data_IF_636683613639
#
_entry.id   IF_636683613639
#
_cell.length_a   1.000
_cell.length_b   1.000
_cell.length_c   1.000
_cell.angle_alpha   90.00
_cell.angle_beta   90.00
_cell.angle_gamma   90.00
#
_symmetry.space_group_name_H-M   'P 1'
#
loop_
_entity.id
_entity.type
_entity.pdbx_description
1 polymer ?
#
# COMPACT_ATOMS: atom_id res chain seq x y z
N UNK A 1 35.24 10.09 -61.99
CA UNK A 1 36.56 8.56 -62.05
C UNK A 1 36.30 7.91 -60.77
N UNK A 2 36.48 6.40 -61.32
CA UNK A 2 36.57 5.80 -60.15
C UNK A 2 35.20 5.28 -59.05
N UNK A 3 34.71 4.25 -59.49
CA UNK A 3 33.69 3.42 -58.53
C UNK A 3 34.86 2.49 -57.77
N UNK A 4 34.47 2.23 -56.37
CA UNK A 4 34.57 0.97 -55.87
C UNK A 4 33.41 0.67 -54.67
N UNK A 5 32.70 -0.72 -55.49
CA UNK A 5 32.01 -1.35 -54.68
C UNK A 5 32.11 -1.93 -53.87
N UNK A 6 32.13 -1.93 -52.26
CA UNK A 6 32.15 -3.36 -51.28
C UNK A 6 31.18 -3.93 -50.82
N UNK A 7 30.68 -4.76 -51.24
CA UNK A 7 29.87 -5.69 -50.71
C UNK A 7 29.93 -6.41 -49.18
N UNK A 8 29.10 -6.58 -47.88
CA UNK A 8 29.49 -7.20 -47.20
C UNK A 8 28.08 -7.33 -46.34
N UNK A 9 28.13 -9.04 -46.59
CA UNK A 9 27.13 -9.66 -45.40
C UNK A 9 26.36 -9.67 -44.90
N UNK A 10 25.60 -10.23 -44.78
CA UNK A 10 24.21 -10.44 -43.96
C UNK A 10 25.05 -11.33 -42.79
N UNK A 11 24.65 -10.66 -41.56
CA UNK A 11 24.51 -11.67 -40.49
C UNK A 11 23.16 -11.90 -39.85
N UNK A 12 22.85 -12.74 -39.69
CA UNK A 12 21.39 -12.92 -39.08
C UNK A 12 21.31 -12.99 -37.79
N UNK A 13 21.23 -12.03 -37.27
CA UNK A 13 20.68 -11.99 -35.59
C UNK A 13 19.24 -12.85 -35.23
N UNK A 14 19.24 -13.76 -34.64
CA UNK A 14 18.15 -14.74 -34.31
C UNK A 14 18.31 -14.33 -32.86
N UNK A 15 16.59 -13.28 -33.14
CA UNK A 15 16.00 -13.12 -32.12
C UNK A 15 14.96 -14.19 -30.85
N UNK A 16 15.84 -14.52 -29.83
CA UNK A 16 15.07 -15.65 -29.41
C UNK A 16 14.14 -14.70 -28.45
N UNK A 17 12.55 -15.09 -29.05
CA UNK A 17 11.04 -14.71 -28.08
C UNK A 17 11.40 -14.77 -26.70
N UNK A 18 11.48 -14.32 -25.90
CA UNK A 18 11.56 -14.42 -24.56
C UNK A 18 10.08 -14.36 -24.51
N UNK A 19 9.37 -15.22 -24.54
CA UNK A 19 7.63 -15.12 -24.09
C UNK A 19 7.73 -14.55 -22.34
N UNK A 20 7.15 -12.76 -22.03
CA UNK A 20 7.11 -12.21 -21.11
C UNK A 20 5.29 -12.91 -20.97
N UNK A 21 4.82 -13.43 -19.74
CA UNK A 21 3.58 -13.74 -19.24
C UNK A 21 3.56 -12.28 -19.21
N UNK A 22 2.66 -11.79 -19.79
CA UNK A 22 1.62 -10.70 -19.72
C UNK A 22 0.88 -11.22 -18.87
N UNK A 23 0.85 -10.55 -17.74
CA UNK A 23 -0.33 -10.67 -16.65
C UNK A 23 -1.22 -9.53 -16.95
N UNK A 24 -2.57 -9.98 -17.16
CA UNK A 24 -3.47 -9.25 -17.40
C UNK A 24 -4.34 -8.32 -16.77
N UNK A 25 -3.96 -7.26 -17.71
CA UNK A 25 -4.28 -5.96 -17.41
C UNK A 25 -5.88 -5.54 -17.17
N UNK A 26 -6.54 -6.44 -16.77
CA UNK A 26 -7.95 -5.98 -16.29
C UNK A 26 -8.20 -5.92 -14.52
N UNK A 27 -7.17 -6.61 -13.65
CA UNK A 27 -7.27 -6.41 -12.47
C UNK A 27 -6.82 -5.02 -11.87
N UNK A 28 -6.50 -4.11 -12.27
CA UNK A 28 -6.04 -3.04 -11.63
C UNK A 28 -6.96 -2.18 -11.77
N UNK A 29 -8.15 -1.98 -11.98
CA UNK A 29 -9.27 -1.20 -12.29
C UNK A 29 -10.50 -1.16 -11.29
N UNK A 30 -10.60 -2.48 -10.83
CA UNK A 30 -11.54 -2.47 -10.19
C UNK A 30 -10.83 -2.53 -8.23
N UNK A 31 -12.08 -0.96 -8.18
CA UNK A 31 -11.78 -0.84 -6.57
C UNK A 31 -11.87 -1.80 -5.59
N UNK A 32 -11.30 -1.45 -4.73
CA UNK A 32 -11.11 -2.74 -3.43
C UNK A 32 -12.64 -1.99 -2.84
N UNK A 33 -13.06 -3.45 -2.49
CA UNK A 33 -14.28 -3.87 -1.90
C UNK A 33 -14.44 -2.80 -0.35
N UNK A 34 -13.25 -3.07 0.08
CA UNK A 34 -12.98 -2.86 1.44
C UNK A 34 -13.62 -0.94 1.50
N UNK A 35 -13.25 -0.69 0.43
CA UNK A 35 -13.46 1.52 0.18
C UNK A 35 -14.75 1.24 0.53
N UNK A 36 -15.30 1.85 1.35
CA UNK A 36 -16.68 1.99 1.25
C UNK A 36 -17.09 4.22 0.82
N UNK A 37 -18.24 4.18 1.16
CA UNK A 37 -18.37 6.27 0.66
C UNK A 37 -17.45 6.77 1.89
N UNK A 38 -17.22 7.72 0.67
CA UNK A 38 -16.57 9.13 1.03
C UNK A 38 -17.00 9.80 2.08
N UNK A 39 -16.51 10.17 3.52
CA UNK A 39 -17.26 11.27 4.38
C UNK A 39 -16.22 12.29 4.87
N UNK A 40 -17.28 13.46 5.38
CA UNK A 40 -16.20 14.74 5.01
C UNK A 40 -15.93 14.79 6.28
N UNK A 41 -15.72 14.09 7.41
CA UNK A 41 -15.02 14.22 8.95
C UNK A 41 -15.24 12.83 9.71
N UNK A 42 -14.60 12.90 10.42
CA UNK A 42 -14.08 11.53 11.93
C UNK A 42 -14.91 12.30 12.92
N UNK A 43 -15.59 11.94 13.89
CA UNK A 43 -15.88 12.62 15.02
C UNK A 43 -15.50 11.58 15.93
N UNK A 44 -15.08 11.99 16.82
CA UNK A 44 -14.13 13.13 17.12
C UNK A 44 -12.33 12.53 17.41
N UNK A 45 -11.54 13.81 17.14
CA UNK A 45 -10.58 12.71 16.80
C UNK A 45 -9.61 12.69 18.30
N UNK A 46 -10.47 12.64 19.52
CA UNK A 46 -9.67 12.07 20.90
C UNK A 46 -10.44 10.28 21.11
N UNK A 47 -11.44 9.49 20.32
CA UNK A 47 -12.23 8.83 19.89
C UNK A 47 -11.29 8.03 18.88
N UNK A 48 -10.14 8.55 17.79
CA UNK A 48 -9.19 7.86 17.41
C UNK A 48 -8.30 6.88 18.11
N UNK A 49 -8.20 5.73 18.53
CA UNK A 49 -7.02 5.05 19.29
C UNK A 49 -6.33 4.31 18.27
N UNK A 50 -6.73 4.17 17.26
CA UNK A 50 -5.50 3.12 16.34
C UNK A 50 -5.21 3.24 14.81
N UNK A 51 -4.05 3.28 14.30
CA UNK A 51 -3.89 3.41 12.80
C UNK A 51 -3.05 2.14 12.48
N UNK A 52 -3.08 1.62 11.05
CA UNK A 52 -2.42 0.73 10.42
C UNK A 52 -1.81 1.41 9.13
N UNK A 53 -1.08 1.11 8.72
CA UNK A 53 -0.26 1.39 7.28
C UNK A 53 -1.03 0.54 6.48
N UNK A 54 -1.30 0.71 5.49
CA UNK A 54 -1.58 -0.07 4.26
C UNK A 54 -0.91 -1.06 3.74
N UNK A 55 -0.88 -2.19 3.39
CA UNK A 55 0.42 -2.83 2.75
C UNK A 55 0.29 -2.26 1.11
N UNK A 56 1.48 -2.01 0.36
CA UNK A 56 1.73 -1.49 -0.93
C UNK A 56 0.97 -0.18 -1.36
N UNK A 57 0.77 0.66 -0.07
CA UNK A 57 0.24 2.15 -0.48
C UNK A 57 0.59 2.73 0.12
N UNK A 58 1.61 3.53 -0.66
CA UNK A 58 1.63 5.24 0.38
C UNK A 58 1.19 6.22 0.45
N UNK A 59 1.01 7.25 1.37
CA UNK A 59 0.40 8.40 1.94
C UNK A 59 -1.41 7.75 1.80
N UNK A 60 -1.40 6.45 2.24
CA UNK A 60 -2.79 5.82 2.91
C UNK A 60 -2.29 5.68 4.25
N UNK A 61 -3.38 5.36 5.16
CA UNK A 61 -3.56 5.47 6.51
C UNK A 61 -4.87 4.91 6.98
N UNK A 62 -5.33 4.01 7.83
CA UNK A 62 -6.53 3.40 8.51
C UNK A 62 -6.09 3.85 9.75
N UNK A 63 -7.30 4.61 9.68
CA UNK A 63 -7.31 5.47 11.21
C UNK A 63 -8.59 4.58 11.93
N UNK A 64 -8.71 3.92 13.47
CA UNK A 64 -9.98 3.06 13.79
C UNK A 64 -10.11 4.88 15.14
N UNK A 65 -11.52 3.78 15.29
CA UNK A 65 -12.48 5.05 15.69
C UNK A 65 -13.15 3.95 16.66
N UNK A 66 -13.04 3.95 17.96
CA UNK A 66 -13.78 3.35 19.18
C UNK A 66 -13.46 1.66 18.67
N UNK A 67 -13.97 0.96 18.70
CA UNK A 67 -14.36 -0.92 18.34
C UNK A 67 -13.98 -1.19 17.47
N UNK A 68 -14.98 -0.66 16.41
CA UNK A 68 -15.35 -1.35 14.97
C UNK A 68 -15.31 0.03 13.86
N UNK A 69 -15.37 1.24 13.44
CA UNK A 69 -15.61 2.04 12.78
C UNK A 69 -13.92 2.10 12.29
N UNK A 70 -13.22 1.58 11.38
CA UNK A 70 -12.30 2.22 10.47
C UNK A 70 -12.96 3.08 9.68
N UNK A 71 -11.65 3.85 8.77
CA UNK A 71 -11.55 4.96 8.08
C UNK A 71 -10.24 4.65 7.36
N UNK A 72 -10.38 4.92 5.89
CA UNK A 72 -9.02 4.72 5.21
C UNK A 72 -9.06 6.63 4.62
N UNK A 73 -7.83 6.77 5.16
CA UNK A 73 -7.54 8.21 5.05
C UNK A 73 -6.36 8.78 4.08
N UNK A 74 -6.40 9.21 3.04
CA UNK A 74 -5.60 9.59 2.07
C UNK A 74 -5.06 11.08 2.42
N UNK A 75 -3.38 11.22 2.37
CA UNK A 75 -2.94 12.02 2.33
C UNK A 75 -1.80 12.58 1.50
N UNK A 76 -1.49 14.00 1.99
CA UNK A 76 -0.76 14.51 0.85
C UNK A 76 0.12 14.64 1.64
N UNK A 77 1.81 14.76 1.05
CA UNK A 77 2.91 15.08 0.83
C UNK A 77 3.97 13.61 1.43
N UNK A 78 4.86 13.96 1.93
CA UNK A 78 6.06 12.18 2.18
C UNK A 78 5.45 11.75 3.25
N UNK A 79 4.57 11.12 3.23
CA UNK A 79 3.62 10.19 4.23
C UNK A 79 3.64 9.02 3.93
N UNK A 80 5.14 8.17 4.23
CA UNK A 80 5.12 6.88 3.71
C UNK A 80 4.47 6.01 4.55
N UNK A 81 4.01 4.63 4.42
CA UNK A 81 3.35 3.83 4.42
C UNK A 81 4.33 3.23 5.89
N UNK A 82 5.97 2.89 5.71
CA UNK A 82 6.99 3.04 6.61
C UNK A 82 6.79 3.56 8.04
N UNK A 83 6.72 4.66 7.64
CA UNK A 83 6.27 6.10 8.50
C UNK A 83 5.39 5.64 9.64
N UNK A 84 4.26 5.15 9.10
CA UNK A 84 2.99 4.62 10.19
C UNK A 84 3.83 3.52 10.92
N UNK A 85 4.09 2.30 10.35
CA UNK A 85 4.60 1.05 10.54
C UNK A 85 5.46 1.73 11.73
N UNK A 86 6.44 2.40 12.06
CA UNK A 86 7.29 2.69 12.86
C UNK A 86 7.22 3.85 13.60
N UNK A 87 5.82 4.11 13.42
CA UNK A 87 5.56 5.18 14.19
C UNK A 87 5.58 4.88 15.85
N UNK A 88 5.50 5.34 16.77
CA UNK A 88 5.60 5.22 18.23
C UNK A 88 4.37 5.84 18.42
N UNK A 89 3.79 6.66 17.74
CA UNK A 89 2.66 7.21 18.55
C UNK A 89 2.32 7.92 17.23
N UNK A 90 0.90 8.73 16.72
CA UNK A 90 0.19 9.67 15.70
C UNK A 90 -0.31 10.67 17.04
N UNK A 91 -0.58 11.61 16.63
CA UNK A 91 -0.98 12.76 16.74
C UNK A 91 -2.09 13.50 15.75
N UNK A 92 -3.33 14.38 16.14
CA UNK A 92 -4.35 14.60 15.21
C UNK A 92 -4.36 15.91 15.39
N UNK A 93 -3.87 17.23 14.38
CA UNK A 93 -4.48 18.64 14.89
C UNK A 93 -5.42 18.93 14.18
N UNK A 94 -6.22 18.88 14.46
CA UNK A 94 -7.59 19.51 13.89
C UNK A 94 -8.10 20.87 14.43
N UNK A 95 -9.29 21.65 14.19
CA UNK A 95 -9.70 22.70 14.57
C UNK A 95 -11.31 22.69 14.45
N UNK A 96 -11.59 22.85 15.29
CA UNK A 96 -10.63 23.13 16.68
C UNK A 96 -10.29 21.87 17.76
N UNK A 97 -9.47 22.31 18.72
CA UNK A 97 -8.76 20.99 19.06
C UNK A 97 -9.62 19.52 19.59
N UNK A 98 -9.10 18.25 19.39
CA UNK A 98 -10.28 17.30 19.47
C UNK A 98 -11.93 17.57 19.02
N UNK A 99 -11.50 18.01 18.05
CA UNK A 99 -13.21 18.54 17.26
C UNK A 99 -13.41 17.10 16.50
N UNK A 100 -13.90 17.50 15.29
CA UNK A 100 -13.97 16.32 14.31
C UNK A 100 -12.28 16.40 13.22
N UNK A 101 -11.74 15.11 13.04
CA UNK A 101 -11.05 15.41 11.64
C UNK A 101 -11.50 15.34 10.44
N UNK A 102 -11.29 16.33 9.60
CA UNK A 102 -11.59 16.89 8.67
C UNK A 102 -10.21 17.03 7.34
N UNK A 103 -11.15 17.35 6.11
CA UNK A 103 -9.68 17.51 5.00
C UNK A 103 -8.48 18.25 5.28
N UNK A 104 -7.58 18.65 4.83
CA UNK A 104 -6.79 19.51 5.24
C UNK A 104 -5.86 19.57 7.03
N UNK A 105 -6.62 18.55 7.74
CA UNK A 105 -6.11 18.58 9.13
C UNK A 105 -4.83 17.85 9.04
N UNK A 106 -3.87 17.68 10.22
CA UNK A 106 -2.48 17.21 9.94
C UNK A 106 -2.81 16.21 11.12
N UNK A 107 -2.00 15.02 10.39
CA UNK A 107 -1.64 14.08 11.06
C UNK A 107 -0.16 13.94 11.67
N UNK A 108 -0.12 14.51 12.33
CA UNK A 108 1.59 14.13 13.47
C UNK A 108 1.86 12.52 13.54
N UNK A 109 3.30 12.21 13.02
CA UNK A 109 3.60 10.71 12.47
C UNK A 109 5.09 10.72 13.54
N UNK A 110 5.30 10.91 14.85
CA UNK A 110 6.38 10.39 15.19
C UNK A 110 7.11 9.08 15.32
N UNK A 111 8.25 8.64 14.58
CA UNK A 111 8.45 7.72 14.77
C UNK A 111 9.89 7.53 15.98
N UNK A 112 11.06 6.56 15.92
CA UNK A 112 11.86 6.57 16.17
C UNK A 112 12.82 7.96 16.30
N UNK A 113 13.39 8.17 17.31
CA UNK A 113 14.14 9.69 17.19
C UNK A 113 12.95 10.99 17.33
N UNK A 114 13.78 12.03 16.80
CA UNK A 114 13.14 13.29 17.28
C UNK A 114 12.16 13.85 15.85
N UNK A 115 11.76 13.13 15.10
CA UNK A 115 11.31 13.30 13.59
C UNK A 115 10.29 13.33 13.74
N UNK A 116 8.88 14.64 13.46
CA UNK A 116 8.25 14.37 13.92
C UNK A 116 7.53 14.57 11.82
N UNK A 117 6.82 13.87 11.48
CA UNK A 117 5.96 14.04 9.59
C UNK A 117 4.79 14.16 10.21
N UNK A 118 4.24 15.48 9.44
CA UNK A 118 3.24 16.49 9.31
C UNK A 118 2.50 15.42 7.84
N UNK A 119 1.61 14.89 8.09
CA UNK A 119 0.81 14.44 6.72
C UNK A 119 -0.57 15.22 6.89
N UNK A 120 -1.01 15.87 5.60
CA UNK A 120 -2.17 16.54 5.55
C UNK A 120 -3.23 15.52 4.79
N UNK A 121 -4.43 15.38 5.37
CA UNK A 121 -5.31 14.93 5.04
C UNK A 121 -6.36 15.57 3.59
N UNK A 122 -6.35 14.34 3.04
CA UNK A 122 -6.67 14.89 1.15
C UNK A 122 -8.50 14.14 1.37
N UNK A 123 -8.51 13.00 1.81
CA UNK A 123 -9.64 12.24 1.56
C UNK A 123 -9.88 11.87 2.79
N UNK A 124 -11.48 10.90 2.61
CA UNK A 124 -12.08 10.39 3.82
C UNK A 124 -12.63 9.13 3.45
N UNK A 125 -12.52 7.65 3.85
CA UNK A 125 -13.29 7.04 3.41
C UNK A 125 -13.85 6.23 4.22
N UNK A 126 -15.27 5.78 4.47
CA UNK A 126 -15.47 4.83 5.81
C UNK A 126 -14.64 3.26 5.02
N UNK A 127 -14.40 2.00 5.84
CA UNK A 127 -13.90 1.33 5.92
C UNK A 127 -14.09 -0.15 6.40
N UNK A 128 -14.59 -0.49 5.77
CA UNK A 128 -15.10 -2.21 5.92
C UNK A 128 -13.88 -3.18 6.00
N UNK A 129 -13.18 -3.20 7.20
CA UNK A 129 -11.98 -4.63 7.12
C UNK A 129 -12.56 -6.20 6.98
N UNK A 130 -13.85 -6.26 6.67
CA UNK A 130 -14.57 -7.83 6.87
C UNK A 130 -14.90 -7.87 4.93
N UNK A 131 -15.00 -6.58 4.55
CA UNK A 131 -14.99 -6.96 3.00
C UNK A 131 -13.90 -7.80 2.62
N UNK A 132 -14.03 -8.27 1.88
CA UNK A 132 -13.69 -9.55 1.10
C UNK A 132 -11.99 -8.63 0.07
N UNK A 133 -11.47 -8.66 0.49
CA UNK A 133 -9.87 -7.81 -0.49
C UNK A 133 -9.97 -9.05 -1.42
N UNK A 134 -10.03 -8.58 -3.04
CA UNK A 134 -9.57 -9.50 -4.32
C UNK A 134 -8.66 -10.52 -3.29
N UNK A 135 -9.10 -12.09 -3.22
CA UNK A 135 -7.98 -13.05 -3.07
C UNK A 135 -6.11 -13.07 -3.50
N UNK A 136 -5.79 -12.19 -2.84
CA UNK A 136 -4.16 -12.63 -2.85
C UNK A 136 -4.27 -14.01 -2.92
N UNK A 137 -4.15 -14.84 -3.56
CA UNK A 137 -3.84 -16.07 -3.70
C UNK A 137 -2.94 -16.58 -3.05
N UNK A 138 -3.02 -16.69 -1.83
CA UNK A 138 -2.20 -17.60 -0.75
C UNK A 138 -1.63 -18.87 -1.58
N UNK A 139 -0.52 -18.80 -2.11
CA UNK A 139 0.18 -20.37 -2.87
C UNK A 139 -0.07 -21.31 -1.66
N UNK A 140 -0.11 -22.37 -1.84
CA UNK A 140 -0.28 -23.27 -1.05
C UNK A 140 1.02 -23.11 -0.41
N UNK A 141 1.26 -23.24 1.22
CA UNK A 141 2.68 -24.12 1.44
C UNK A 141 2.94 -25.04 0.88
N UNK A 142 3.68 -25.77 0.30
CA UNK A 142 3.71 -27.44 0.06
C UNK A 142 4.57 -27.83 1.29
N UNK A 143 4.12 -28.92 1.41
CA UNK A 143 4.88 -29.62 2.72
C UNK A 143 6.29 -30.01 1.85
N UNK A 144 7.18 -29.51 2.69
CA UNK A 144 8.39 -29.90 2.85
C UNK A 144 8.32 -31.35 3.05
N UNK A 145 8.74 -31.97 2.42
CA UNK A 145 9.28 -33.69 2.64
C UNK A 145 10.14 -33.78 3.46
N UNK A 146 9.67 -34.08 4.91
CA UNK A 146 10.79 -34.40 5.75
C UNK A 146 11.59 -35.58 5.74
N UNK A 147 12.57 -35.77 5.23
CA UNK A 147 13.75 -37.08 4.82
C UNK A 147 13.38 -38.19 5.88
N UNK A 148 12.72 -39.42 5.73
CA UNK A 148 12.25 -40.49 6.83
C UNK A 148 13.98 -41.04 6.93
N UNK A 149 14.45 -41.06 7.78
CA UNK A 149 15.69 -41.16 8.29
C UNK A 149 15.65 -42.56 9.00
N UNK A 150 15.10 -43.68 8.22
CA UNK A 150 14.65 -45.05 9.00
C UNK A 150 15.99 -45.98 8.41
N UNK A 151 16.96 -46.39 9.40
CA UNK A 151 17.80 -47.81 9.52
C UNK A 151 19.32 -47.54 9.39
N UNK A 152 19.83 -47.98 10.25
CA UNK A 152 21.42 -48.56 10.41
C UNK A 152 21.60 -49.03 11.97
N UNK A 153 21.03 -50.35 12.36
CA UNK A 153 21.72 -51.41 13.03
C UNK A 153 22.99 -51.19 13.08
#
# INVERSE_FOLDING_TARGET
MVNVLKAMALAGIVFASSAAIAGDPEDADKPDPRIGKEVNRICFSRTIDSWKAVKGEDNVVLLRKGVRDWYRVELIGLCRANDFRSALTIGIESRPAGGCVTRGDVILVRGPGDFVNRCHISKIYEWDPKATAPEETEEPDEPEDEPDESDSE
#
